data_IF_975042743520
#
_entry.id   IF_975042743520
#
_cell.length_a   1.000
_cell.length_b   1.000
_cell.length_c   1.000
_cell.angle_alpha   90.00
_cell.angle_beta   90.00
_cell.angle_gamma   90.00
#
_symmetry.space_group_name_H-M   'P 1'
#
loop_
_entity.id
_entity.type
_entity.pdbx_description
1 polymer ?
#
# COMPACT_ATOMS: atom_id res chain seq x y z
N UNK A 1 15.51 -10.70 -3.27
CA UNK A 1 15.77 -11.14 -2.12
C UNK A 1 16.81 -11.28 -1.04
N UNK A 2 17.65 -11.81 -0.91
CA UNK A 2 19.26 -11.99 0.12
C UNK A 2 19.87 -11.07 -0.45
N UNK A 3 20.18 -10.64 -1.85
CA UNK A 3 21.45 -9.36 -1.82
C UNK A 3 20.50 -8.18 -1.51
N UNK A 4 19.30 -8.30 -1.50
CA UNK A 4 18.09 -6.73 -1.11
C UNK A 4 18.53 -6.53 0.27
N UNK A 5 18.48 -7.76 1.29
CA UNK A 5 18.39 -7.86 2.59
C UNK A 5 20.14 -7.79 3.35
N UNK A 6 21.09 -7.82 2.43
CA UNK A 6 22.08 -7.80 2.70
C UNK A 6 22.54 -6.60 2.64
N UNK A 7 22.37 -5.86 1.50
CA UNK A 7 22.52 -4.09 1.45
C UNK A 7 21.73 -3.41 2.29
N UNK A 8 20.48 -3.98 2.64
CA UNK A 8 19.47 -3.02 3.29
C UNK A 8 19.89 -2.97 4.51
N UNK A 9 19.95 -4.19 5.77
CA UNK A 9 20.16 -4.38 7.04
C UNK A 9 21.21 -3.40 7.72
N UNK A 10 22.55 -3.40 6.70
CA UNK A 10 23.27 -2.43 7.58
C UNK A 10 23.06 -0.66 8.30
N UNK A 11 22.35 -0.71 7.32
CA UNK A 11 21.74 0.80 7.27
C UNK A 11 20.40 1.01 7.94
N UNK A 12 20.03 0.31 8.84
CA UNK A 12 18.57 0.30 9.34
C UNK A 12 19.14 0.94 10.53
N UNK A 13 20.47 1.23 11.45
CA UNK A 13 20.62 1.59 12.62
C UNK A 13 20.48 3.03 12.09
N UNK A 14 21.59 3.56 11.08
CA UNK A 14 21.87 4.77 10.49
C UNK A 14 20.43 5.37 10.72
N UNK A 15 19.60 5.04 9.54
CA UNK A 15 18.08 5.19 9.65
C UNK A 15 17.54 6.18 10.77
N UNK A 16 17.40 5.60 11.71
CA UNK A 16 17.23 5.80 13.08
C UNK A 16 17.89 6.90 13.21
N UNK A 17 18.90 7.27 14.00
CA UNK A 17 20.30 7.82 14.24
C UNK A 17 20.36 9.03 13.42
N UNK A 18 19.56 9.14 12.09
CA UNK A 18 19.92 10.10 11.07
C UNK A 18 18.50 10.91 11.48
N UNK A 19 17.50 10.13 11.01
CA UNK A 19 16.56 11.06 11.51
C UNK A 19 15.93 11.71 12.66
N UNK A 20 16.84 11.94 13.79
CA UNK A 20 16.65 12.53 14.55
C UNK A 20 17.44 13.76 14.38
N UNK A 21 16.31 14.78 13.23
CA UNK A 21 16.65 16.08 13.31
C UNK A 21 15.36 16.95 13.04
N UNK A 22 15.41 18.37 13.34
CA UNK A 22 14.57 18.81 13.56
C UNK A 22 13.51 18.87 11.91
N UNK A 23 14.14 18.88 10.71
CA UNK A 23 13.83 19.25 9.51
C UNK A 23 12.68 17.47 9.30
N UNK A 24 13.73 16.16 9.71
CA UNK A 24 12.24 15.13 9.48
C UNK A 24 11.07 15.52 10.48
N UNK A 25 11.18 15.99 11.64
CA UNK A 25 10.31 16.97 12.66
C UNK A 25 9.12 17.28 11.64
N UNK A 26 9.83 17.89 11.13
CA UNK A 26 8.70 18.94 9.97
C UNK A 26 8.11 18.20 8.97
N UNK A 27 9.05 17.64 8.19
CA UNK A 27 8.54 16.76 7.08
C UNK A 27 7.60 15.72 7.69
N UNK A 28 7.42 15.03 9.03
CA UNK A 28 7.09 14.04 9.57
C UNK A 28 5.38 14.76 9.38
N UNK A 29 5.41 16.10 10.01
CA UNK A 29 4.06 16.81 10.28
C UNK A 29 3.37 17.37 8.97
N UNK A 30 4.58 17.58 7.62
CA UNK A 30 3.77 18.02 6.46
C UNK A 30 3.33 16.61 5.90
N UNK A 31 4.01 15.57 5.79
CA UNK A 31 3.03 14.03 5.11
C UNK A 31 2.27 13.90 6.19
N UNK A 32 2.26 13.82 7.43
CA UNK A 32 0.90 13.58 8.03
C UNK A 32 -0.02 14.19 7.51
N UNK A 33 0.01 15.41 7.39
CA UNK A 33 -1.59 16.13 6.64
C UNK A 33 -1.84 15.77 5.08
N UNK A 34 -0.56 15.65 4.59
CA UNK A 34 -0.61 15.66 2.91
C UNK A 34 -1.10 13.87 2.77
N UNK A 35 -1.21 13.30 3.67
CA UNK A 35 -1.02 11.77 3.55
C UNK A 35 -3.13 11.41 4.47
N UNK A 36 -2.99 12.27 5.25
CA UNK A 36 -4.69 12.20 5.69
C UNK A 36 -5.87 12.57 4.82
N UNK A 37 -5.41 13.50 4.48
CA UNK A 37 -6.58 14.00 3.27
C UNK A 37 -6.78 13.15 2.28
N UNK A 38 -6.28 12.72 0.94
CA UNK A 38 -6.54 11.33 0.39
C UNK A 38 -6.86 10.41 0.98
N UNK A 39 -6.25 9.66 1.86
CA UNK A 39 -7.02 8.88 3.13
C UNK A 39 -7.92 8.85 3.02
N UNK A 40 -8.87 10.19 3.71
CA UNK A 40 -10.09 10.42 4.34
C UNK A 40 -10.88 10.33 2.92
N UNK A 41 -10.52 11.19 1.86
CA UNK A 41 -11.32 11.18 0.39
C UNK A 41 -11.95 9.65 -0.40
N UNK A 42 -10.33 9.06 -0.29
CA UNK A 42 -10.60 7.85 -0.64
C UNK A 42 -11.42 6.90 0.15
N UNK A 43 -11.40 7.36 1.27
CA UNK A 43 -11.62 6.31 2.21
C UNK A 43 -13.31 6.43 2.16
N UNK A 44 -14.25 8.02 1.90
CA UNK A 44 -14.79 8.61 1.69
C UNK A 44 -15.77 7.61 0.12
N UNK A 45 -15.19 7.79 -0.93
CA UNK A 45 -15.20 7.02 -2.19
C UNK A 45 -15.27 5.56 -1.92
N UNK A 46 -14.69 4.81 -1.23
CA UNK A 46 -14.81 3.20 -1.21
C UNK A 46 -15.89 3.06 -0.47
N UNK A 47 -16.24 3.75 1.09
CA UNK A 47 -18.05 3.45 1.54
C UNK A 47 -18.48 3.65 0.81
N UNK A 48 -19.05 4.96 -0.07
CA UNK A 48 -19.85 5.22 -2.03
C UNK A 48 -20.29 3.46 -2.79
N UNK A 49 -18.81 3.32 -3.29
CA UNK A 49 -18.57 1.83 -3.91
C UNK A 49 -19.21 0.70 -3.22
N UNK A 50 -18.38 0.55 -2.32
CA UNK A 50 -18.93 -0.61 -1.46
C UNK A 50 -20.19 -1.10 -0.31
N UNK A 51 -21.33 0.17 -1.25
CA UNK A 51 -22.25 0.59 0.13
C UNK A 51 -22.24 0.44 2.12
N UNK A 52 -21.17 0.69 2.45
CA UNK A 52 -20.45 0.95 3.62
C UNK A 52 -19.46 -0.27 4.08
N UNK A 53 -19.38 -0.92 3.03
CA UNK A 53 -18.63 -2.61 3.39
C UNK A 53 -17.53 -1.92 3.67
N UNK A 54 -16.56 -0.43 3.25
CA UNK A 54 -15.55 -0.50 2.89
C UNK A 54 -15.52 1.21 3.73
N UNK A 55 -15.30 1.63 4.83
CA UNK A 55 -15.54 2.70 5.44
C UNK A 55 -14.17 3.90 5.13
N UNK A 56 -14.36 5.08 6.08
CA UNK A 56 -13.24 6.05 6.04
C UNK A 56 -12.30 5.61 7.44
N UNK A 57 -12.74 4.97 8.07
CA UNK A 57 -12.07 4.52 9.11
C UNK A 57 -11.29 3.42 9.23
N UNK A 58 -11.62 2.89 8.48
CA UNK A 58 -10.90 1.13 7.76
C UNK A 58 -10.24 1.67 7.12
N UNK A 59 -10.16 2.23 6.26
CA UNK A 59 -8.78 2.73 5.17
C UNK A 59 -8.10 3.43 5.87
N UNK A 60 -8.31 4.44 7.02
CA UNK A 60 -7.04 4.99 7.57
C UNK A 60 -6.67 4.34 8.46
N UNK A 61 -7.16 3.57 9.43
CA UNK A 61 -6.66 2.31 10.46
C UNK A 61 -5.80 1.23 9.69
N UNK A 62 -6.43 0.96 8.19
CA UNK A 62 -5.82 -0.10 7.34
C UNK A 62 -4.36 0.68 6.61
N UNK A 63 -4.58 2.07 6.35
CA UNK A 63 -3.33 2.87 5.66
C UNK A 63 -2.12 3.30 6.64
N UNK A 64 -2.44 3.58 7.99
CA UNK A 64 -1.55 3.59 8.91
C UNK A 64 -0.91 2.01 9.36
N UNK A 65 -1.43 1.10 9.52
CA UNK A 65 -1.00 0.28 10.16
C UNK A 65 0.15 -0.71 8.74
N UNK A 66 -0.18 -0.74 7.72
CA UNK A 66 0.50 -0.75 6.54
C UNK A 66 1.81 -0.12 6.45
N UNK A 67 1.29 1.30 6.26
CA UNK A 67 2.74 2.15 6.68
C UNK A 67 3.73 2.13 8.03
N UNK A 68 3.61 1.79 8.98
CA UNK A 68 4.05 1.18 9.62
C UNK A 68 4.76 0.01 9.54
N UNK A 69 3.92 -0.70 9.03
CA UNK A 69 4.89 -2.17 8.82
C UNK A 69 5.67 -2.07 7.64
N UNK A 70 5.18 -1.17 6.27
CA UNK A 70 6.40 -1.23 5.49
C UNK A 70 7.56 0.06 5.43
N UNK A 71 7.10 1.01 6.47
CA UNK A 71 8.53 1.19 7.26
C UNK A 71 9.62 0.81 7.81
N UNK A 72 9.14 -0.26 8.56
CA UNK A 72 10.10 -1.05 9.24
C UNK A 72 10.42 -2.12 8.59
N UNK A 73 10.05 -2.89 7.53
CA UNK A 73 10.78 -3.69 6.72
C UNK A 73 10.84 -3.77 4.89
N UNK A 74 10.39 -2.57 4.62
CA UNK A 74 10.96 -1.72 2.98
C UNK A 74 12.60 -2.16 3.19
N UNK A 75 13.06 -2.24 1.84
CA UNK A 75 14.04 -1.94 1.74
C UNK A 75 13.93 -0.08 1.30
N UNK A 76 13.35 0.67 0.98
CA UNK A 76 13.57 1.96 0.65
C UNK A 76 12.32 2.40 1.66
N UNK A 77 12.32 3.14 2.79
CA UNK A 77 11.57 3.83 3.74
C UNK A 77 10.71 4.71 3.24
N UNK A 78 11.34 5.66 2.11
CA UNK A 78 10.76 7.09 1.72
C UNK A 78 9.93 6.82 1.10
N UNK A 79 9.13 5.49 0.61
CA UNK A 79 7.95 5.32 -0.67
C UNK A 79 6.54 5.36 0.30
N UNK A 80 6.14 5.86 -0.21
CA UNK A 80 4.29 6.29 1.16
C UNK A 80 3.58 5.22 0.38
N UNK A 81 2.84 4.74 1.15
CA UNK A 81 1.54 4.23 0.79
C UNK A 81 0.48 4.20 1.09
N UNK A 82 -0.54 4.55 -0.01
CA UNK A 82 -1.71 4.93 -0.39
C UNK A 82 -2.35 4.34 -1.38
N UNK A 83 -4.04 4.23 -1.34
CA UNK A 83 -4.79 4.01 -2.04
C UNK A 83 -4.70 4.58 -3.30
N UNK A 84 -5.11 4.26 -4.37
CA UNK A 84 -4.68 5.20 -5.66
C UNK A 84 -6.07 4.70 -7.05
N UNK A 85 -6.57 5.92 -7.12
CA UNK A 85 -7.58 5.34 -8.63
C UNK A 85 -7.67 4.38 -8.95
N UNK A 86 -7.17 3.31 -9.90
CA UNK A 86 -6.99 2.33 -10.63
C UNK A 86 -8.04 1.20 -8.94
N UNK A 87 -7.09 1.14 -7.72
CA UNK A 87 -7.49 0.30 -6.57
C UNK A 87 -9.11 0.51 -6.81
N UNK A 88 -9.15 1.99 -6.63
CA UNK A 88 -10.79 2.26 -6.43
C UNK A 88 -12.01 1.81 -7.29
N UNK A 89 -11.65 2.02 -8.37
CA UNK A 89 -11.84 1.50 -9.73
C UNK A 89 -12.23 0.01 -9.91
N UNK A 90 -11.32 -0.98 -9.69
CA UNK A 90 -11.23 -1.93 -9.54
C UNK A 90 -12.36 -2.57 -8.10
N UNK A 91 -12.05 -1.90 -7.12
CA UNK A 91 -13.12 -2.36 -6.25
C UNK A 91 -14.51 -2.22 -6.33
N UNK A 92 -14.49 -1.11 -6.90
CA UNK A 92 -15.77 -0.68 -7.32
C UNK A 92 -16.63 -1.82 -8.48
N UNK A 93 -15.95 -2.24 -9.63
CA UNK A 93 -16.36 -3.26 -10.49
C UNK A 93 -16.28 -4.57 -9.57
N UNK A 94 -15.42 -4.88 -8.41
CA UNK A 94 -15.64 -6.08 -7.60
C UNK A 94 -16.79 -6.23 -7.22
N UNK A 95 -17.65 -5.05 -6.26
CA UNK A 95 -18.50 -5.10 -6.03
C UNK A 95 -19.39 -4.82 -6.45
N UNK A 96 -19.84 -4.57 -7.65
CA UNK A 96 -20.81 -4.27 -9.04
C UNK A 96 -21.67 -5.89 -9.28
N UNK A 97 -19.62 -7.01 -9.60
CA UNK A 97 -19.84 -8.07 -9.73
C UNK A 97 -20.40 -9.06 -9.15
N UNK A 98 -19.85 -8.78 -7.37
CA UNK A 98 -20.60 -9.20 -6.35
C UNK A 98 -21.83 -9.49 -6.28
N UNK A 99 -22.61 -7.94 -6.12
CA UNK A 99 -23.83 -7.88 -6.37
C UNK A 99 -24.41 -8.99 -7.67
N UNK A 100 -24.17 -9.06 -9.23
CA UNK A 100 -24.16 -9.25 -9.82
C UNK A 100 -24.45 -10.92 -9.68
N UNK A 101 -23.39 -11.30 -8.97
CA UNK A 101 -23.41 -13.16 -8.75
C UNK A 101 -24.07 -13.69 -7.55
N UNK A 102 -24.57 -12.49 -6.71
CA UNK A 102 -25.43 -13.27 -5.72
C UNK A 102 -24.37 -13.24 -4.47
N UNK A 103 -23.07 -12.94 -4.33
CA UNK A 103 -22.16 -13.38 -3.36
C UNK A 103 -21.64 -12.43 -2.78
N UNK A 104 -21.29 -13.10 -1.33
CA UNK A 104 -21.12 -11.75 -0.48
C UNK A 104 -19.35 -11.06 -0.72
N UNK A 105 -19.40 -9.87 -0.48
CA UNK A 105 -18.14 -8.78 -1.40
C UNK A 105 -17.22 -9.25 -0.30
N UNK A 106 -17.37 -8.81 1.01
CA UNK A 106 -15.62 -9.18 1.93
C UNK A 106 -15.44 -10.36 1.76
N UNK A 107 -15.78 -12.00 2.13
CA UNK A 107 -14.97 -12.68 1.46
C UNK A 107 -14.52 -12.95 0.17
N UNK A 108 -15.10 -12.73 -0.98
CA UNK A 108 -15.20 -11.96 -2.32
C UNK A 108 -13.51 -11.59 -2.31
N UNK A 109 -13.57 -9.91 -1.37
CA UNK A 109 -12.56 -9.52 -1.18
C UNK A 109 -11.14 -9.76 -0.59
N UNK A 110 -11.39 -10.33 0.44
CA UNK A 110 -10.36 -11.51 1.49
C UNK A 110 -9.64 -12.61 0.30
N UNK A 111 -10.61 -13.39 -1.04
CA UNK A 111 -10.06 -14.04 -1.43
C UNK A 111 -9.28 -13.44 -2.62
N UNK A 112 -9.91 -12.55 -3.40
CA UNK A 112 -8.49 -11.84 -4.32
C UNK A 112 -7.33 -11.33 -3.86
N UNK A 113 -7.37 -10.62 -2.66
CA UNK A 113 -6.42 -10.66 -1.69
C UNK A 113 -5.29 -11.46 -1.61
N UNK A 114 -5.87 -12.65 -1.25
CA UNK A 114 -5.30 -14.17 -0.69
C UNK A 114 -4.38 -14.45 -1.76
N UNK A 115 -4.99 -14.46 -3.14
CA UNK A 115 -4.42 -14.55 -4.75
C UNK A 115 -3.37 -13.41 -5.07
N UNK A 116 -3.58 -12.06 -4.60
CA UNK A 116 -2.60 -11.26 -5.33
C UNK A 116 -1.78 -11.42 -4.06
N UNK A 117 -1.39 -12.19 -3.07
CA UNK A 117 -0.32 -11.97 -2.38
C UNK A 117 0.30 -13.30 -2.59
N UNK A 118 -0.24 -14.58 -3.31
CA UNK A 118 0.56 -15.34 -3.77
C UNK A 118 1.09 -14.68 -4.66
N UNK A 119 0.47 -14.60 -5.71
CA UNK A 119 1.18 -14.22 -6.94
C UNK A 119 2.47 -13.12 -6.74
N UNK A 120 2.05 -12.26 -6.05
CA UNK A 120 3.31 -11.52 -5.37
C UNK A 120 4.50 -11.61 -4.78
N UNK A 121 3.93 -13.26 -3.63
CA UNK A 121 5.34 -13.51 -2.97
C UNK A 121 5.81 -14.90 -4.43
N UNK A 122 5.50 -15.11 -5.46
CA UNK A 122 6.01 -15.61 -6.60
C UNK A 122 6.62 -14.79 -7.20
N UNK A 123 6.45 -13.94 -7.59
CA UNK A 123 6.94 -13.00 -8.01
C UNK A 123 8.05 -12.66 -7.84
N UNK A 124 7.94 -12.36 -6.04
CA UNK A 124 9.34 -12.05 -5.70
C UNK A 124 10.39 -12.86 -5.49
N UNK A 125 10.27 -14.65 -5.37
CA UNK A 125 11.35 -15.72 -5.50
C UNK A 125 11.49 -15.80 -7.43
N UNK A 126 10.59 -15.52 -8.31
CA UNK A 126 10.75 -15.82 -9.63
C UNK A 126 12.23 -14.50 -9.93
N UNK A 127 12.40 -13.83 -9.15
CA UNK A 127 13.16 -11.69 -9.45
C UNK A 127 12.39 -11.19 -10.74
N UNK A 128 10.75 -11.15 -10.73
CA UNK A 128 10.17 -10.85 -11.69
C UNK A 128 10.45 -8.72 -11.63
N UNK A 129 11.25 -8.40 -10.82
CA UNK A 129 11.62 -7.30 -10.70
C UNK A 129 12.77 -6.68 -11.31
N UNK A 130 13.54 -7.70 -12.12
CA UNK A 130 14.85 -7.86 -13.37
C UNK A 130 13.86 -7.53 -14.30
N UNK A 131 12.67 -7.29 -14.64
CA UNK A 131 11.99 -6.66 -16.28
C UNK A 131 12.16 -5.38 -16.16
N UNK A 132 11.66 -4.81 -14.54
CA UNK A 132 11.72 -3.05 -14.38
C UNK A 132 13.40 -2.82 -14.90
N UNK A 133 14.20 -3.28 -14.99
CA UNK A 133 15.28 -2.48 -15.96
C UNK A 133 15.27 -2.12 -17.60
N UNK A 134 14.35 -2.83 -17.94
CA UNK A 134 13.22 -2.74 -19.35
C UNK A 134 12.87 -1.21 -19.62
N UNK A 135 12.25 -0.81 -18.39
CA UNK A 135 11.63 0.45 -18.05
C UNK A 135 12.31 1.91 -18.28
N UNK A 136 12.52 2.17 -19.64
CA UNK A 136 13.38 3.06 -20.05
C UNK A 136 12.82 4.67 -19.41
N UNK A 137 13.46 5.76 -19.53
CA UNK A 137 12.68 6.91 -19.20
C UNK A 137 11.73 7.43 -20.29
N UNK A 138 11.33 6.91 -21.09
CA UNK A 138 10.58 7.31 -22.58
C UNK A 138 9.18 6.73 -22.09
N UNK A 139 8.92 5.34 -20.87
CA UNK A 139 7.85 4.84 -20.08
C UNK A 139 7.22 5.32 -19.00
#
# INVERSE_FOLDING_TARGET
IKRDFKARFPLFKSDITDGLNAQCLAATMFLFFACLAPAVGFGGLFSVATDGAIGTIEMVTSTAACGIIYALFSAQPLTIIGSTGPVLAFVATLAQLAKKMDLPFLPLYSWTGLWTSAILLLSSVTSASNLVKYLTRFT
#
